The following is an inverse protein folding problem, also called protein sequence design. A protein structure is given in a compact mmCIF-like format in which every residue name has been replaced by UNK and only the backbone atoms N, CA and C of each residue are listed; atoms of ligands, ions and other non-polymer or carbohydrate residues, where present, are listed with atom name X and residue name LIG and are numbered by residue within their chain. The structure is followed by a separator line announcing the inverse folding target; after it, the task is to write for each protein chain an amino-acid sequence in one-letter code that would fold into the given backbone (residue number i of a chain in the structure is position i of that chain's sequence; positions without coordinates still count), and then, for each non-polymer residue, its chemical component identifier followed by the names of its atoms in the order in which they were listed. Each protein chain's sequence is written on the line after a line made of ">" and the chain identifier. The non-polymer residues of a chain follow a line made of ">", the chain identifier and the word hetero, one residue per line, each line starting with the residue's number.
data_IF_151438087555
#
_entry.id   IF_151438087555
#
_cell.length_a   1.000
_cell.length_b   1.000
_cell.length_c   1.000
_cell.angle_alpha   90.00
_cell.angle_beta   90.00
_cell.angle_gamma   90.00
#
_symmetry.space_group_name_H-M   'P 1'
#
loop_
_entity.id
_entity.type
_entity.pdbx_description
1 polymer ?
#
# COMPACT_ATOMS: atom_id res chain seq x y z
N UNK A 1 9.06 -27.43 5.73
CA UNK A 1 7.12 -27.21 5.58
C UNK A 1 7.11 -25.72 4.98
N UNK A 2 6.72 -25.13 4.04
CA UNK A 2 5.98 -24.04 4.00
C UNK A 2 4.64 -24.08 3.41
N UNK A 3 3.85 -23.50 4.58
CA UNK A 3 2.24 -23.04 4.33
C UNK A 3 2.11 -21.96 3.88
N UNK A 4 1.27 -21.64 2.64
CA UNK A 4 0.28 -20.65 1.97
C UNK A 4 -0.75 -20.74 1.81
N UNK A 5 -1.19 -19.85 2.06
CA UNK A 5 -2.83 -19.29 2.19
C UNK A 5 -3.29 -17.99 1.99
N UNK A 6 -4.74 -17.89 1.37
CA UNK A 6 -5.03 -16.52 1.96
C UNK A 6 -6.05 -16.65 2.76
N UNK A 7 -5.99 -17.27 3.67
CA UNK A 7 -6.83 -17.08 5.03
C UNK A 7 -5.71 -16.43 5.88
N UNK A 8 -5.42 -14.72 5.32
CA UNK A 8 -4.34 -14.78 6.21
C UNK A 8 -4.43 -14.33 7.65
N UNK A 9 -6.09 -13.95 7.98
CA UNK A 9 -6.39 -13.81 9.35
C UNK A 9 -6.43 -15.32 10.54
N UNK A 10 -6.66 -16.87 9.74
CA UNK A 10 -6.38 -17.70 10.22
C UNK A 10 -4.86 -18.47 10.59
N UNK A 11 -4.16 -17.89 9.55
CA UNK A 11 -2.73 -18.15 9.44
C UNK A 11 -2.12 -17.68 10.76
N UNK A 12 -2.24 -16.39 10.87
CA UNK A 12 -1.92 -15.57 11.84
C UNK A 12 -2.52 -15.72 13.10
N UNK A 13 -3.57 -16.53 13.40
CA UNK A 13 -4.28 -17.18 14.65
C UNK A 13 -3.07 -18.64 15.04
N UNK A 14 -3.40 -19.50 13.74
CA UNK A 14 -2.85 -20.54 14.16
C UNK A 14 -1.04 -20.50 14.43
N UNK A 15 -0.66 -19.26 14.03
CA UNK A 15 0.76 -18.70 14.44
C UNK A 15 1.20 -18.40 15.72
N UNK A 16 0.08 -17.81 16.15
CA UNK A 16 -0.23 -17.12 17.46
C UNK A 16 0.33 -18.53 18.43
N UNK A 17 -0.78 -19.58 18.50
CA UNK A 17 -0.83 -20.23 18.81
C UNK A 17 0.43 -21.69 18.78
N UNK A 18 1.47 -21.26 18.12
CA UNK A 18 2.66 -21.89 18.03
C UNK A 18 3.36 -21.99 19.61
N UNK A 19 3.21 -20.84 19.64
CA UNK A 19 3.61 -20.37 21.39
C UNK A 19 3.41 -21.37 22.70
N UNK A 20 1.94 -21.67 22.52
CA UNK A 20 1.17 -22.71 23.36
C UNK A 20 2.04 -23.47 22.84
N UNK A 21 2.10 -24.32 22.13
CA UNK A 21 2.69 -25.93 21.32
C UNK A 21 4.65 -25.65 21.57
N UNK A 22 5.08 -24.53 22.11
CA UNK A 22 6.12 -24.62 22.86
C UNK A 22 6.34 -24.97 23.98
N UNK A 23 5.47 -24.20 25.10
CA UNK A 23 5.31 -24.67 26.05
C UNK A 23 4.72 -25.81 26.65
N UNK A 24 3.79 -26.54 25.58
CA UNK A 24 3.50 -28.17 25.65
C UNK A 24 5.07 -28.99 25.09
N UNK A 25 5.64 -28.50 25.25
CA UNK A 25 6.68 -29.06 25.14
C UNK A 25 7.14 -30.15 24.03
N UNK A 26 6.08 -29.09 23.13
CA UNK A 26 6.76 -29.53 21.23
C UNK A 26 7.47 -28.57 20.79
N UNK A 27 8.77 -29.08 20.39
CA UNK A 27 9.58 -28.70 19.74
C UNK A 27 9.27 -27.82 18.47
N UNK A 28 9.64 -26.98 18.58
CA UNK A 28 9.08 -26.19 16.90
C UNK A 28 10.26 -25.08 16.33
N UNK A 29 10.99 -25.39 15.47
CA UNK A 29 11.79 -24.50 14.68
C UNK A 29 11.16 -22.99 14.41
N UNK A 30 11.79 -22.32 14.55
CA UNK A 30 11.52 -20.40 14.58
C UNK A 30 10.95 -20.49 12.99
N UNK A 31 9.58 -20.33 13.35
CA UNK A 31 9.12 -19.82 12.07
C UNK A 31 9.11 -18.46 11.61
N UNK A 32 9.10 -17.82 10.36
CA UNK A 32 8.69 -16.75 10.09
C UNK A 32 7.55 -16.44 9.71
N UNK A 33 6.22 -15.85 9.41
CA UNK A 33 5.39 -14.95 8.69
C UNK A 33 5.54 -14.03 7.73
N UNK A 34 5.37 -13.82 6.29
CA UNK A 34 5.04 -13.19 5.77
C UNK A 34 4.36 -12.68 5.29
N UNK A 35 3.58 -11.70 4.60
CA UNK A 35 2.65 -11.20 4.10
C UNK A 35 2.50 -10.39 2.70
N UNK A 36 1.97 -11.32 1.63
CA UNK A 36 2.11 -9.98 0.76
C UNK A 36 1.24 -10.08 -0.12
N UNK A 37 0.71 -9.00 -0.32
CA UNK A 37 -0.42 -8.19 -0.98
C UNK A 37 -0.56 -8.51 -2.67
N UNK A 38 -1.58 -9.19 -2.93
CA UNK A 38 -1.71 -9.71 -4.49
C UNK A 38 -2.58 -9.01 -5.08
N UNK A 39 -3.42 -8.19 -4.79
CA UNK A 39 -4.24 -7.30 -5.33
C UNK A 39 -4.21 -5.97 -5.71
N UNK A 40 -2.60 -5.59 -6.11
CA UNK A 40 -1.64 -4.51 -6.14
C UNK A 40 -2.87 -4.12 -7.92
N UNK A 41 -2.66 -5.04 -9.07
CA UNK A 41 -3.09 -4.82 -10.08
C UNK A 41 -5.10 -4.29 -10.12
N UNK A 42 -5.78 -5.57 -9.89
CA UNK A 42 -6.64 -4.79 -9.56
C UNK A 42 -6.92 -3.52 -8.98
N UNK A 43 -6.19 -3.34 -7.78
CA UNK A 43 -6.46 -2.01 -7.24
C UNK A 43 -6.01 -0.51 -8.14
N UNK A 44 -4.84 -0.96 -8.68
CA UNK A 44 -4.19 -0.21 -9.36
C UNK A 44 -5.31 0.69 -10.50
N UNK A 45 -6.42 0.65 -11.26
CA UNK A 45 -7.46 1.43 -11.60
C UNK A 45 -7.96 2.54 -10.99
N UNK A 46 -8.71 2.26 -10.14
CA UNK A 46 -8.79 3.20 -9.05
C UNK A 46 -8.17 4.17 -8.15
N UNK A 47 -7.39 3.48 -7.80
CA UNK A 47 -6.58 4.41 -7.24
C UNK A 47 -5.62 5.84 -8.08
N UNK A 48 -5.49 4.99 -9.55
CA UNK A 48 -5.00 5.98 -10.10
C UNK A 48 -6.28 7.42 -10.75
N UNK A 49 -7.56 6.70 -11.38
CA UNK A 49 -8.74 7.88 -10.84
C UNK A 49 -8.68 8.80 -9.94
N UNK A 50 -8.71 8.24 -8.90
CA UNK A 50 -8.57 9.00 -7.23
C UNK A 50 -7.50 10.20 -7.52
N UNK A 51 -6.12 9.62 -7.98
CA UNK A 51 -4.81 10.63 -8.09
C UNK A 51 -5.32 11.62 -9.21
N UNK A 52 -5.47 11.20 -9.86
CA UNK A 52 -5.77 11.99 -11.19
C UNK A 52 -6.89 12.69 -10.92
N UNK A 53 -7.92 12.85 -10.11
CA UNK A 53 -9.44 13.65 -9.41
C UNK A 53 -8.61 14.57 -8.65
N UNK A 54 -7.90 14.10 -7.43
CA UNK A 54 -7.38 14.91 -6.45
C UNK A 54 -6.38 16.10 -7.21
N UNK A 55 -5.25 15.81 -8.31
CA UNK A 55 -4.75 16.82 -8.79
C UNK A 55 -5.41 17.76 -9.22
N UNK A 56 -7.05 17.71 -10.37
CA UNK A 56 -7.58 17.98 -10.47
C UNK A 56 -7.92 19.14 -9.82
N UNK A 57 -8.33 18.48 -8.72
CA UNK A 57 -9.18 19.65 -7.55
C UNK A 57 -8.12 20.55 -6.87
N UNK A 58 -6.92 20.32 -6.63
CA UNK A 58 -5.62 20.62 -6.08
C UNK A 58 -5.76 22.10 -7.09
N UNK A 59 -5.42 21.46 -8.81
CA UNK A 59 -4.98 22.52 -9.22
C UNK A 59 -6.39 23.80 -9.77
N UNK A 60 -7.97 23.35 -9.39
CA UNK A 60 -8.91 24.13 -9.50
C UNK A 60 -8.79 25.31 -7.90
N UNK A 61 -8.38 24.68 -7.08
CA UNK A 61 -7.76 25.31 -5.81
C UNK A 61 -6.74 26.37 -6.23
N UNK A 62 -5.92 26.42 -6.52
CA UNK A 62 -5.03 27.17 -7.06
C UNK A 62 -5.07 27.70 -7.42
N UNK A 63 -5.66 27.59 -9.12
CA UNK A 63 -6.46 28.77 -10.07
C UNK A 63 -7.65 29.41 -9.52
N UNK A 64 -8.01 29.03 -8.42
CA UNK A 64 -9.14 30.20 -7.57
C UNK A 64 -8.44 30.99 -7.12
N UNK A 65 -7.16 30.64 -6.14
CA UNK A 65 -6.43 31.23 -4.92
C UNK A 65 -5.83 32.71 -5.95
N UNK A 66 -5.62 32.06 -7.24
CA UNK A 66 -4.71 33.14 -8.13
C UNK A 66 -5.69 33.78 -8.85
N UNK A 67 -7.11 33.69 -8.76
CA UNK A 67 -8.04 34.75 -9.77
C UNK A 67 -7.45 33.98 -11.24
N UNK A 68 -7.03 33.08 -11.54
CA UNK A 68 -6.69 32.44 -12.89
C UNK A 68 -8.29 31.06 -12.74
N UNK A 69 -8.28 30.49 -13.61
CA UNK A 69 -8.76 29.02 -14.67
C UNK A 69 -7.62 28.07 -14.88
N UNK A 70 -8.32 26.52 -14.44
CA UNK A 70 -7.19 25.61 -14.97
C UNK A 70 -7.20 25.47 -15.97
N UNK A 71 -6.08 25.30 -16.76
CA UNK A 71 -6.40 25.32 -18.73
C UNK A 71 -5.83 23.26 -18.40
N UNK A 72 -5.29 23.28 -19.79
CA UNK A 72 -4.61 22.23 -20.09
C UNK A 72 -3.87 21.32 -19.61
N UNK A 73 -3.67 20.22 -19.30
CA UNK A 73 -2.59 19.47 -19.15
C UNK A 73 -1.44 19.79 -19.48
N UNK A 74 -0.83 19.91 -19.15
CA UNK A 74 0.55 20.20 -19.83
C UNK A 74 1.86 18.98 -19.36
N UNK A 75 2.09 18.56 -18.21
CA UNK A 75 2.77 17.09 -18.24
C UNK A 75 1.89 16.27 -17.15
N UNK A 76 1.55 15.05 -16.99
CA UNK A 76 1.58 14.27 -16.02
C UNK A 76 2.56 12.96 -15.98
N UNK A 77 2.86 12.49 -14.90
CA UNK A 77 4.34 11.82 -14.27
C UNK A 77 3.05 10.75 -13.01
N UNK A 78 3.17 9.85 -13.65
CA UNK A 78 2.94 8.84 -12.36
C UNK A 78 4.35 7.95 -11.79
N UNK A 79 3.92 8.35 -10.24
CA UNK A 79 5.08 7.72 -9.44
C UNK A 79 4.69 6.30 -9.67
N UNK A 80 5.87 5.42 -8.30
CA UNK A 80 5.71 3.83 -8.70
C UNK A 80 4.54 3.85 -7.49
N UNK A 81 4.15 2.30 -7.89
CA UNK A 81 3.13 2.07 -6.32
C UNK A 81 4.55 1.82 -5.02
N UNK A 82 3.87 1.88 -3.91
CA UNK A 82 4.44 1.19 -2.90
C UNK A 82 3.54 0.51 -1.78
N UNK A 83 3.72 -0.33 -0.95
CA UNK A 83 3.52 -1.08 -0.36
C UNK A 83 3.63 -1.11 0.66
N UNK A 84 3.55 -0.62 1.75
CA UNK A 84 3.93 -0.63 3.20
C UNK A 84 3.14 -1.45 4.23
N UNK A 85 3.82 -1.05 5.53
CA UNK A 85 2.79 -1.65 6.92
C UNK A 85 1.91 -0.47 7.10
N UNK A 86 1.17 -0.90 7.31
CA UNK A 86 -0.46 0.17 8.10
C UNK A 86 0.06 0.93 9.53
N UNK A 87 0.49 -0.12 10.31
CA UNK A 87 1.40 0.62 11.36
C UNK A 87 2.48 0.08 11.65
N UNK A 88 3.65 0.66 11.87
CA UNK A 88 4.98 -0.48 12.32
C UNK A 88 6.09 1.07 11.85
N UNK A 89 7.06 0.11 11.67
CA UNK A 89 8.42 0.95 11.28
C UNK A 89 8.17 0.55 9.39
N UNK A 90 7.96 2.25 8.69
CA UNK A 90 8.44 1.80 7.29
C UNK A 90 9.53 1.15 7.46
N UNK A 91 9.51 -0.26 6.86
CA UNK A 91 10.53 -0.66 5.57
C UNK A 91 11.04 -0.42 4.87
N UNK A 92 12.15 0.65 5.19
CA UNK A 92 12.76 1.35 3.66
C UNK A 92 13.20 -0.10 3.47
N UNK A 93 13.47 -1.12 3.41
CA UNK A 93 14.16 -2.44 2.25
C UNK A 93 12.95 -3.67 1.97
N UNK A 94 11.67 -3.10 2.15
CA UNK A 94 10.63 -4.13 1.75
C UNK A 94 10.05 -4.13 0.71
N UNK A 95 10.53 -4.80 -0.55
CA UNK A 95 10.30 -5.46 -1.82
C UNK A 95 8.49 -6.12 -1.88
N UNK A 96 7.87 -5.33 -2.06
CA UNK A 96 6.60 -5.95 -2.00
C UNK A 96 5.76 -6.77 -0.87
N UNK A 97 6.32 -6.68 0.06
CA UNK A 97 6.01 -7.09 1.40
C UNK A 97 6.11 -6.34 2.51
N UNK A 98 5.13 -5.80 2.92
CA UNK A 98 4.38 -5.25 3.86
C UNK A 98 4.63 -5.39 5.65
N UNK A 99 6.12 -5.90 5.75
CA UNK A 99 5.99 -6.68 7.02
C UNK A 99 5.64 -7.49 7.63
N UNK A 100 6.22 -7.60 8.87
CA UNK A 100 5.46 -9.01 9.24
C UNK A 100 4.11 -8.80 9.91
N UNK A 101 3.03 -8.25 9.15
CA UNK A 101 1.68 -7.36 9.38
C UNK A 101 0.87 -7.93 8.28
N UNK A 102 -0.28 -8.62 8.35
CA UNK A 102 -1.48 -8.55 7.59
C UNK A 102 -2.26 -7.14 7.31
N UNK A 103 -1.83 -6.52 7.62
CA UNK A 103 -2.54 -5.12 7.30
C UNK A 103 -1.07 -4.18 6.55
N UNK A 104 -1.67 -3.98 5.46
CA UNK A 104 -0.70 -2.98 4.80
C UNK A 104 -1.37 -1.97 3.78
N UNK A 105 -0.43 -1.05 3.50
CA UNK A 105 -0.56 0.12 3.05
C UNK A 105 0.11 0.19 1.50
N UNK A 106 -1.46 0.73 0.66
CA UNK A 106 -0.56 0.86 -1.02
C UNK A 106 -0.78 2.66 -0.55
N UNK A 107 0.61 2.78 -1.72
CA UNK A 107 0.57 4.36 -1.68
C UNK A 107 0.94 3.87 -3.51
N UNK A 108 0.18 5.62 -4.18
CA UNK A 108 0.57 5.73 -5.33
C UNK A 108 0.72 7.24 -5.80
N UNK A 109 1.80 8.27 -6.25
CA UNK A 109 1.89 9.35 -6.39
C UNK A 109 1.91 9.89 -7.85
N UNK A 110 0.59 10.73 -8.22
CA UNK A 110 1.06 11.21 -9.58
C UNK A 110 1.17 12.85 -9.64
N UNK A 111 1.92 13.05 -10.28
CA UNK A 111 2.38 13.86 -10.39
C UNK A 111 1.44 14.90 -11.37
N UNK A 112 0.94 15.67 -11.86
CA UNK A 112 -0.11 16.50 -13.12
C UNK A 112 0.23 17.88 -12.82
N UNK A 113 1.19 18.70 -13.79
CA UNK A 113 0.81 20.26 -14.25
C UNK A 113 0.19 20.66 -15.55
N UNK A 114 -0.89 21.57 -14.50
CA UNK A 114 -1.63 22.47 -15.07
C UNK A 114 -0.94 23.83 -15.72
N UNK A 115 -1.67 24.33 -16.90
CA UNK A 115 -1.40 25.48 -17.15
C UNK A 115 -2.24 26.55 -16.57
N UNK A 116 -2.24 27.35 -16.38
CA UNK A 116 -3.33 28.51 -15.35
C UNK A 116 -3.59 29.83 -16.87
N UNK A 117 -4.81 30.04 -17.04
CA UNK A 117 -4.92 30.65 -17.76
C UNK A 117 -6.04 31.93 -17.29
#
# INVERSE_FOLDING_TARGET
>A
MQLRTNDVMKARAAYAKQADLLRAGVEMGGGSVNYTFTGLNELKPDMIAEANRSARESAQQFANDSGASVGKIKTASQGYFSISARDGVDCEYCDSSGANTPFQKVRVVTTVAYELN
#
